data_IF_400886131393
#
_entry.id   IF_400886131393
#
_cell.length_a   1.000
_cell.length_b   1.000
_cell.length_c   1.000
_cell.angle_alpha   90.00
_cell.angle_beta   90.00
_cell.angle_gamma   90.00
#
_symmetry.space_group_name_H-M   'P 1'
#
loop_
_entity.id
_entity.type
_entity.pdbx_description
1 polymer ?
#
# COMPACT_ATOMS: atom_id res chain seq x y z
N UNK A 1 -15.30 1.06 -15.09
CA UNK A 1 -14.55 0.19 -14.01
C UNK A 1 -15.68 -0.30 -13.30
N UNK A 2 -16.86 -1.32 -14.23
CA UNK A 2 -18.21 -1.75 -13.67
C UNK A 2 -18.08 -3.12 -13.16
N UNK A 3 -17.32 -3.93 -13.12
CA UNK A 3 -17.78 -5.70 -12.86
C UNK A 3 -17.24 -5.74 -11.59
N UNK A 4 -16.73 -5.00 -10.39
CA UNK A 4 -16.42 -5.03 -8.65
C UNK A 4 -17.31 -4.57 -8.03
N UNK A 5 -18.54 -3.84 -8.21
CA UNK A 5 -19.36 -2.87 -7.24
C UNK A 5 -18.60 -1.90 -7.52
N UNK A 6 -18.67 -0.86 -6.48
CA UNK A 6 -18.26 0.59 -5.93
C UNK A 6 -16.99 0.34 -5.21
N UNK A 7 -16.03 0.59 -5.77
CA UNK A 7 -14.57 1.09 -4.68
C UNK A 7 -14.17 1.79 -4.64
N UNK A 8 -13.57 2.16 -3.96
CA UNK A 8 -13.03 3.55 -3.15
C UNK A 8 -11.58 4.12 -3.47
N UNK A 9 -10.59 3.17 -3.69
CA UNK A 9 -9.23 3.67 -4.01
C UNK A 9 -8.82 2.52 -5.24
N UNK A 10 -8.58 3.56 -6.61
CA UNK A 10 -7.01 2.91 -7.26
C UNK A 10 -5.95 3.24 -6.94
N UNK A 11 -5.07 2.46 -6.52
CA UNK A 11 -3.72 2.15 -6.00
C UNK A 11 -3.46 1.61 -7.53
N UNK A 12 -2.57 3.14 -8.08
CA UNK A 12 -1.53 2.36 -9.59
C UNK A 12 -0.61 2.49 -9.16
N UNK A 13 0.40 1.95 -9.92
CA UNK A 13 2.21 1.91 -9.07
C UNK A 13 2.57 1.71 -10.61
N UNK A 14 4.20 2.29 -11.05
CA UNK A 14 4.43 2.34 -12.19
C UNK A 14 5.44 3.88 -12.34
N UNK A 15 6.25 4.45 -11.10
CA UNK A 15 6.25 5.58 -11.44
C UNK A 15 7.43 6.22 -12.61
N UNK A 16 8.02 5.05 -13.23
CA UNK A 16 8.82 5.29 -14.29
C UNK A 16 8.06 5.50 -15.76
N UNK A 17 6.47 5.33 -16.14
CA UNK A 17 5.32 5.94 -16.94
C UNK A 17 5.92 7.24 -16.97
N UNK A 18 5.85 7.97 -18.39
CA UNK A 18 5.97 9.15 -18.15
C UNK A 18 5.13 9.44 -19.15
N UNK A 19 4.57 11.13 -19.53
CA UNK A 19 3.95 11.34 -20.68
C UNK A 19 2.83 10.89 -20.89
N UNK A 20 1.74 10.98 -21.44
CA UNK A 20 0.35 11.02 -21.99
C UNK A 20 0.09 9.44 -22.19
N UNK A 21 1.10 8.89 -22.80
CA UNK A 21 0.90 7.18 -23.78
C UNK A 21 -0.46 6.38 -22.66
N UNK A 22 -0.63 6.91 -22.01
CA UNK A 22 -1.61 5.96 -20.86
C UNK A 22 -3.15 7.08 -20.99
N UNK A 23 -3.35 8.07 -20.98
CA UNK A 23 -3.82 8.81 -20.82
C UNK A 23 -5.19 8.86 -19.83
N UNK A 24 -4.46 9.00 -18.90
CA UNK A 24 -4.67 8.91 -17.35
C UNK A 24 -5.33 9.72 -16.83
N UNK A 25 -5.47 10.97 -17.06
CA UNK A 25 -6.65 12.09 -17.24
C UNK A 25 -8.08 11.47 -17.75
N UNK A 26 -8.03 10.77 -18.66
CA UNK A 26 -9.36 10.83 -19.28
C UNK A 26 -9.73 9.07 -18.48
N UNK A 27 -8.88 8.09 -18.36
CA UNK A 27 -9.28 6.65 -17.26
C UNK A 27 -9.47 7.48 -15.97
N UNK A 28 -9.28 8.27 -15.19
CA UNK A 28 -9.71 8.53 -14.10
C UNK A 28 -11.04 9.88 -13.55
N UNK A 29 -11.14 10.56 -15.19
CA UNK A 29 -12.59 11.01 -15.14
C UNK A 29 -13.31 10.40 -15.48
N UNK A 30 -13.44 9.19 -16.35
CA UNK A 30 -14.12 8.27 -16.69
C UNK A 30 -14.61 7.30 -15.29
N UNK A 31 -13.37 7.06 -14.83
CA UNK A 31 -13.65 6.44 -13.06
C UNK A 31 -14.26 7.22 -12.02
N UNK A 32 -13.84 8.51 -11.57
CA UNK A 32 -13.99 9.06 -10.83
C UNK A 32 -15.93 10.08 -11.24
N UNK A 33 -16.47 9.92 -12.49
CA UNK A 33 -18.23 9.57 -12.86
C UNK A 33 -18.83 8.52 -12.51
N UNK A 34 -17.91 7.22 -12.50
CA UNK A 34 -18.56 6.40 -12.37
C UNK A 34 -18.55 5.32 -10.50
N UNK A 35 -17.57 6.03 -9.88
CA UNK A 35 -17.26 5.78 -8.73
C UNK A 35 -17.13 7.33 -7.68
N UNK A 36 -18.27 7.97 -7.67
CA UNK A 36 -17.84 9.34 -6.65
C UNK A 36 -16.97 9.08 -5.54
N UNK A 37 -16.03 10.21 -5.32
CA UNK A 37 -14.81 10.32 -4.12
C UNK A 37 -13.85 9.33 -4.25
N UNK A 38 -13.33 8.69 -5.54
CA UNK A 38 -12.47 7.74 -5.91
C UNK A 38 -11.27 8.23 -5.80
N UNK A 39 -9.83 7.40 -4.80
CA UNK A 39 -9.04 8.14 -4.38
C UNK A 39 -8.35 7.22 -5.30
N UNK A 40 -6.95 8.10 -6.00
CA UNK A 40 -6.38 7.82 -7.07
C UNK A 40 -5.26 8.00 -5.98
N UNK A 41 -3.76 7.18 -5.94
CA UNK A 41 -2.99 6.77 -5.30
C UNK A 41 -1.60 6.79 -6.93
N UNK A 42 -1.34 7.63 -7.37
CA UNK A 42 -0.76 8.03 -8.59
C UNK A 42 1.07 7.90 -8.19
N UNK A 43 1.23 6.74 -8.25
CA UNK A 43 2.60 6.25 -8.24
C UNK A 43 3.16 6.44 -9.44
N UNK A 44 2.21 7.24 -10.74
CA UNK A 44 2.50 6.30 -12.30
C UNK A 44 3.08 7.91 -12.72
N UNK A 45 2.42 9.00 -12.58
CA UNK A 45 2.15 10.48 -13.03
C UNK A 45 1.98 11.43 -12.18
N UNK A 46 3.48 11.63 -11.22
CA UNK A 46 2.76 12.94 -10.58
C UNK A 46 2.29 14.12 -11.13
N UNK A 47 0.94 14.71 -10.68
CA UNK A 47 -0.21 15.52 -11.03
C UNK A 47 -1.24 15.76 -10.74
N UNK A 48 -2.11 16.44 -10.88
CA UNK A 48 -3.50 16.85 -10.03
C UNK A 48 -4.51 15.72 -10.08
N UNK A 49 -3.86 14.75 -10.09
CA UNK A 49 -4.95 13.26 -10.13
C UNK A 49 -4.40 12.64 -8.69
N UNK A 50 -3.08 13.03 -8.14
CA UNK A 50 -2.80 12.30 -7.06
C UNK A 50 -3.58 12.68 -5.52
N UNK A 51 -4.48 11.88 -4.47
CA UNK A 51 -4.90 11.96 -3.83
C UNK A 51 -4.27 11.89 -2.50
N UNK A 52 -2.78 11.27 -2.46
CA UNK A 52 -2.13 11.49 -1.48
C UNK A 52 -0.90 10.73 -1.79
N UNK A 53 0.18 11.12 -1.13
CA UNK A 53 1.38 10.66 -1.34
C UNK A 53 1.58 9.34 -0.73
N UNK A 54 2.76 8.45 -1.22
CA UNK A 54 3.27 7.37 -0.28
C UNK A 54 4.98 7.69 -0.89
N UNK A 55 5.41 7.83 0.46
CA UNK A 55 6.85 8.38 1.07
C UNK A 55 7.61 6.98 0.53
N UNK A 56 8.24 6.66 -0.36
CA UNK A 56 8.73 5.68 -1.28
C UNK A 56 9.78 4.91 0.01
N UNK A 57 9.10 3.49 0.74
CA UNK A 57 9.93 2.93 1.41
C UNK A 57 10.74 3.72 2.86
N UNK A 58 9.40 4.40 3.26
CA UNK A 58 9.86 4.77 4.51
C UNK A 58 8.90 5.91 5.68
N UNK A 59 9.02 6.19 6.57
CA UNK A 59 7.89 6.87 7.61
C UNK A 59 8.85 8.06 7.39
N UNK A 60 8.24 9.50 6.78
CA UNK A 60 9.21 10.40 7.00
C UNK A 60 9.87 11.03 8.54
N UNK A 61 10.73 11.54 8.27
CA UNK A 61 11.15 12.10 9.91
C UNK A 61 10.36 12.94 10.58
N UNK A 62 9.40 13.76 9.97
CA UNK A 62 9.04 14.85 10.21
C UNK A 62 7.47 14.68 10.10
N UNK A 63 6.34 15.18 10.87
CA UNK A 63 4.95 15.47 9.98
C UNK A 63 4.72 15.83 8.84
N UNK A 64 3.93 15.66 8.28
CA UNK A 64 3.72 16.53 6.66
C UNK A 64 2.45 17.02 6.76
N UNK A 65 2.20 18.28 5.85
CA UNK A 65 0.49 18.68 5.78
C UNK A 65 -0.06 18.07 4.87
N UNK A 66 0.19 17.09 4.59
CA UNK A 66 -0.76 16.58 3.15
C UNK A 66 -0.68 15.43 3.50
N UNK A 67 -2.01 14.72 2.91
CA UNK A 67 -2.37 13.54 3.01
C UNK A 67 -1.31 12.49 2.52
N UNK A 68 -0.76 11.19 3.42
CA UNK A 68 0.24 10.14 3.16
C UNK A 68 -0.16 8.85 3.68
N UNK A 69 0.58 8.01 2.57
CA UNK A 69 0.55 6.43 3.13
C UNK A 69 1.94 6.06 3.14
N UNK A 70 2.38 5.48 4.18
CA UNK A 70 3.60 4.42 4.44
C UNK A 70 2.89 2.62 3.89
N UNK A 71 3.88 2.33 2.86
CA UNK A 71 3.57 0.78 2.44
C UNK A 71 4.74 0.19 2.87
N UNK A 72 3.69 -0.53 3.57
CA UNK A 72 5.19 -1.61 4.54
C UNK A 72 4.72 -3.09 4.20
N UNK A 73 5.89 -3.90 3.94
CA UNK A 73 5.72 -5.81 4.02
C UNK A 73 5.56 -6.12 5.44
N UNK A 74 4.72 -6.71 5.62
CA UNK A 74 4.80 -7.89 6.87
C UNK A 74 6.57 -8.48 6.73
N UNK A 75 6.48 -8.96 5.78
CA UNK A 75 8.25 -10.08 5.67
C UNK A 75 9.16 -8.81 5.40
N UNK A 76 9.78 -9.39 4.19
CA UNK A 76 10.93 -8.34 3.49
C UNK A 76 10.26 -8.34 2.48
N UNK A 77 9.40 -9.22 1.51
CA UNK A 77 9.12 -8.82 0.78
C UNK A 77 7.17 -8.81 0.39
N UNK A 78 7.35 -8.19 -1.23
CA UNK A 78 5.48 -7.93 -1.12
C UNK A 78 4.92 -9.42 -1.54
N UNK A 79 5.33 -10.04 -2.19
CA UNK A 79 4.94 -11.86 -2.45
C UNK A 79 5.27 -12.43 -1.60
N UNK A 80 4.52 -13.74 -1.41
CA UNK A 80 5.06 -14.81 -0.62
C UNK A 80 6.68 -15.19 -0.65
N UNK A 81 7.30 -15.46 0.23
CA UNK A 81 8.47 -15.94 -0.03
C UNK A 81 8.92 -17.32 1.62
N UNK A 82 9.35 -18.45 0.96
CA UNK A 82 9.48 -19.04 1.57
C UNK A 82 10.29 -19.35 3.36
N UNK A 83 9.77 -19.35 4.17
CA UNK A 83 10.68 -18.83 5.50
C UNK A 83 11.11 -17.76 5.83
N UNK A 84 10.64 -16.66 5.23
CA UNK A 84 10.57 -15.06 5.18
C UNK A 84 10.51 -14.46 6.50
N UNK A 85 11.26 -13.70 7.47
CA UNK A 85 11.22 -13.17 8.29
C UNK A 85 9.95 -12.42 8.61
N UNK A 86 9.07 -12.57 9.40
CA UNK A 86 7.89 -11.50 10.08
C UNK A 86 8.39 -10.43 11.04
N UNK A 87 8.45 -9.44 10.56
CA UNK A 87 8.00 -8.42 11.80
C UNK A 87 7.30 -8.75 12.74
N UNK A 88 7.76 -8.53 13.96
CA UNK A 88 7.12 -9.07 15.70
C UNK A 88 5.56 -7.63 15.32
N UNK A 89 4.77 -8.30 16.29
CA UNK A 89 3.26 -7.45 16.36
C UNK A 89 4.27 -6.04 17.25
N UNK A 90 5.00 -6.47 17.65
CA UNK A 90 5.32 -5.32 18.80
C UNK A 90 6.14 -3.77 18.04
N UNK A 91 7.13 -4.74 16.79
CA UNK A 91 7.03 -3.77 15.63
C UNK A 91 6.45 -3.40 15.19
N UNK A 92 5.29 -4.29 14.10
CA UNK A 92 4.08 -3.79 13.35
C UNK A 92 3.28 -2.50 14.46
N UNK A 93 2.89 -2.37 15.47
CA UNK A 93 2.37 -1.50 16.37
C UNK A 93 3.13 -0.37 16.68
N UNK A 94 4.33 -0.55 16.77
CA UNK A 94 5.25 0.78 16.85
C UNK A 94 5.29 1.58 15.36
N UNK A 95 5.36 1.07 14.15
CA UNK A 95 5.34 1.40 12.95
C UNK A 95 3.89 2.22 12.79
N UNK A 96 3.05 1.37 12.95
CA UNK A 96 1.64 2.03 12.99
C UNK A 96 1.24 3.29 13.74
N UNK A 97 1.59 3.40 15.29
CA UNK A 97 1.21 4.10 15.96
C UNK A 97 2.59 5.57 15.30
N UNK A 98 3.79 5.48 14.88
CA UNK A 98 4.63 6.54 14.49
C UNK A 98 4.16 6.98 13.12
N UNK A 99 3.13 6.68 12.60
CA UNK A 99 2.64 6.55 10.76
C UNK A 99 1.75 7.47 11.34
N UNK A 100 0.83 6.98 11.80
CA UNK A 100 -0.63 7.47 12.96
C UNK A 100 0.02 9.10 13.47
N UNK A 101 1.07 9.25 14.38
CA UNK A 101 1.49 9.96 14.75
C UNK A 101 1.87 11.58 13.99
N UNK A 102 2.90 10.99 12.74
CA UNK A 102 2.51 11.80 11.34
C UNK A 102 2.20 12.26 10.61
N UNK A 103 0.74 12.12 10.95
CA UNK A 103 -0.66 12.75 9.95
C UNK A 103 -0.76 11.31 9.03
N UNK A 104 0.21 9.94 8.79
CA UNK A 104 -0.46 8.79 7.92
C UNK A 104 -1.30 7.85 8.13
N UNK A 105 -1.10 7.50 7.01
CA UNK A 105 -2.23 5.59 6.95
C UNK A 105 -0.91 4.82 6.62
N UNK A 106 -0.72 3.79 7.35
CA UNK A 106 -0.39 2.15 7.49
C UNK A 106 -1.10 0.84 6.21
N UNK A 107 -0.28 0.95 5.30
CA UNK A 107 -0.54 -0.19 4.11
C UNK A 107 0.27 -1.57 4.64
N UNK A 108 -0.11 -2.14 5.13
CA UNK A 108 0.57 -3.75 5.80
C UNK A 108 0.38 -4.78 4.29
N UNK A 109 1.17 -4.83 3.82
CA UNK A 109 1.81 -5.66 2.61
C UNK A 109 1.42 -7.43 3.09
N UNK A 110 0.87 -8.33 3.08
CA UNK A 110 1.10 -9.81 3.55
C UNK A 110 0.78 -10.35 1.93
N UNK A 111 1.76 -11.50 2.10
CA UNK A 111 2.16 -12.04 0.37
C UNK A 111 1.31 -13.55 1.01
N UNK A 112 0.28 -13.74 0.36
CA UNK A 112 -0.21 -15.35 0.41
C UNK A 112 0.31 -16.18 -0.34
N UNK A 113 0.64 -17.72 -0.13
CA UNK A 113 1.00 -18.71 -0.57
C UNK A 113 0.34 -18.58 -2.23
N UNK A 114 1.09 -19.61 -2.75
CA UNK A 114 0.42 -20.22 -4.35
C UNK A 114 -1.01 -20.58 -4.31
N UNK A 115 -1.23 -21.45 -3.12
CA UNK A 115 -2.77 -21.69 -2.58
C UNK A 115 -3.61 -21.03 -1.84
N UNK A 116 -3.35 -19.75 -2.13
CA UNK A 116 -4.22 -18.56 -1.64
C UNK A 116 -4.17 -18.54 -0.08
N UNK A 117 -2.88 -19.03 0.61
CA UNK A 117 -3.01 -19.01 2.13
C UNK A 117 -2.17 -18.03 2.63
N UNK A 118 -2.67 -17.20 3.83
CA UNK A 118 -1.70 -16.11 4.52
C UNK A 118 -0.86 -17.04 5.66
N UNK A 119 0.13 -17.43 5.46
CA UNK A 119 0.92 -17.88 6.71
C UNK A 119 0.93 -17.31 7.85
N UNK A 120 0.57 -18.18 8.44
CA UNK A 120 0.44 -17.64 10.48
C UNK A 120 2.13 -18.21 10.61
N UNK A 121 2.63 -16.59 11.52
CA UNK A 121 4.07 -17.03 12.35
C UNK A 121 4.36 -18.36 12.98
N UNK A 122 5.32 -18.79 11.97
CA UNK A 122 5.90 -20.13 12.69
C UNK A 122 6.83 -20.02 13.58
N UNK A 123 6.35 -19.80 14.98
CA UNK A 123 7.58 -19.90 15.90
C UNK A 123 8.14 -21.06 16.24
N UNK A 124 9.03 -20.98 15.63
CA UNK A 124 9.81 -22.41 16.31
C UNK A 124 10.41 -22.51 17.57
N UNK A 125 9.16 -22.20 18.62
CA UNK A 125 9.19 -22.31 20.25
C UNK A 125 8.12 -23.47 20.55
N UNK A 126 7.84 -24.80 19.54
CA UNK A 126 7.18 -25.85 20.20
C UNK A 126 8.00 -26.85 19.63
N UNK A 127 9.24 -27.34 19.74
CA UNK A 127 9.41 -28.66 20.07
C UNK A 127 10.94 -28.82 20.59
N UNK A 128 10.66 -28.48 22.24
CA UNK A 128 12.13 -28.91 23.04
C UNK A 128 11.04 -29.03 24.20
N UNK A 129 10.43 -30.65 23.96
CA UNK A 129 10.22 -31.59 25.08
C UNK A 129 10.42 -32.52 24.68
#
# INVERSE_FOLDING_TARGET
MTRYGSFDILWLDGGWVTGDDINLDGILEKARKQHPGLISVDRSIRGKNENYQTPERGIPETQLDYPWESCITLSNDWGWVPNAPFKSPQKVINILSEITAKGGCLLLGVGPTADGVIEVRSDKTSSMK
#
